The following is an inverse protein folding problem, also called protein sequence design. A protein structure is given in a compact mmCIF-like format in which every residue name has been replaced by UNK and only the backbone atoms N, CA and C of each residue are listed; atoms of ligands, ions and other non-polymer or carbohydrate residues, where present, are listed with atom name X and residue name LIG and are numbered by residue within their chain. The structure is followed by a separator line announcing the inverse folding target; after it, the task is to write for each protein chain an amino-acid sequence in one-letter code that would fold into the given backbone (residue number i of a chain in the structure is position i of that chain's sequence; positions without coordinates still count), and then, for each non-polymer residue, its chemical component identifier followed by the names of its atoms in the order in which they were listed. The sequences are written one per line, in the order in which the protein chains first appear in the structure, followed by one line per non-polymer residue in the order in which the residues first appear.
data_IF_506791864537
#
_entry.id   IF_506791864537
#
_cell.length_a   1.000
_cell.length_b   1.000
_cell.length_c   1.000
_cell.angle_alpha   90.00
_cell.angle_beta   90.00
_cell.angle_gamma   90.00
#
_symmetry.space_group_name_H-M   'P 1'
#
loop_
_entity.id
_entity.type
_entity.pdbx_description
1 polymer ?
#
# COMPACT_ATOMS: atom_id res chain seq x y z
N UNK A 1 -4.55 34.45 25.73
CA UNK A 1 -4.11 35.08 24.47
C UNK A 1 -4.14 33.58 23.54
N UNK A 2 -3.91 32.10 24.31
CA UNK A 2 -3.47 31.49 23.18
C UNK A 2 -4.83 30.62 22.79
N UNK A 3 -5.54 31.03 23.46
CA UNK A 3 -7.30 30.31 22.99
C UNK A 3 -7.79 31.52 21.89
N UNK A 4 -7.48 32.25 20.99
CA UNK A 4 -7.87 32.95 19.82
C UNK A 4 -7.23 32.75 18.66
N UNK A 5 -6.65 31.72 19.02
CA UNK A 5 -5.59 30.91 17.44
C UNK A 5 -6.56 29.87 17.08
N UNK A 6 -7.25 28.95 17.91
CA UNK A 6 -7.86 28.13 17.54
C UNK A 6 -9.08 27.92 16.24
N UNK A 7 -9.37 29.47 16.38
CA UNK A 7 -10.68 29.63 15.38
C UNK A 7 -10.34 29.80 14.17
N UNK A 8 -9.24 29.93 14.15
CA UNK A 8 -8.54 30.59 12.54
C UNK A 8 -7.78 29.18 11.61
N UNK A 9 -8.60 27.76 12.00
CA UNK A 9 -8.22 26.32 11.54
C UNK A 9 -8.77 26.48 9.80
N UNK A 10 -8.60 27.07 9.04
CA UNK A 10 -8.80 27.14 7.70
C UNK A 10 -8.22 26.39 7.23
N UNK A 11 -7.58 25.77 7.46
CA UNK A 11 -6.77 24.29 6.77
C UNK A 11 -6.75 23.38 8.23
N UNK A 12 -8.18 22.76 8.43
CA UNK A 12 -7.92 21.14 8.64
C UNK A 12 -7.90 20.46 7.53
N UNK A 13 -6.53 20.01 6.80
CA UNK A 13 -6.13 19.22 6.22
C UNK A 13 -7.47 17.51 6.22
N UNK A 14 -8.25 17.99 5.02
CA UNK A 14 -9.20 16.63 4.68
C UNK A 14 -7.91 15.69 3.98
N UNK A 15 -8.00 14.36 4.88
CA UNK A 15 -7.06 13.36 5.17
C UNK A 15 -7.71 12.57 3.90
N UNK A 16 -7.18 12.24 2.88
CA UNK A 16 -7.69 10.61 1.81
C UNK A 16 -7.43 9.56 2.71
N UNK A 17 -8.07 9.58 3.67
CA UNK A 17 -8.03 8.29 4.77
C UNK A 17 -8.65 6.90 4.20
N UNK A 18 -9.56 7.32 3.12
CA UNK A 18 -10.85 6.36 2.32
C UNK A 18 -10.47 6.69 0.53
N UNK A 19 -11.10 5.94 -0.22
CA UNK A 19 -10.48 6.08 -1.62
C UNK A 19 -11.74 7.34 -2.11
N UNK A 20 -11.26 8.44 -2.69
CA UNK A 20 -11.69 9.81 -3.16
C UNK A 20 -12.13 9.40 -4.73
N UNK A 21 -13.39 10.20 -5.03
CA UNK A 21 -13.19 9.95 -6.79
C UNK A 21 -12.67 10.70 -7.38
N UNK A 22 -12.18 10.24 -8.39
CA UNK A 22 -11.40 10.77 -9.55
C UNK A 22 -10.04 11.13 -9.04
N UNK A 23 -9.62 10.48 -7.74
CA UNK A 23 -8.18 10.16 -7.26
C UNK A 23 -7.25 9.16 -8.71
N UNK A 24 -6.18 9.99 -8.94
CA UNK A 24 -5.14 9.53 -9.46
C UNK A 24 -4.40 8.70 -8.86
N UNK A 25 -3.60 9.21 -7.33
CA UNK A 25 -2.36 9.01 -6.29
C UNK A 25 -2.67 7.96 -5.72
N UNK A 26 -1.98 7.30 -4.98
CA UNK A 26 -2.21 6.83 -3.49
C UNK A 26 -2.61 7.23 -2.26
N UNK A 27 -3.75 7.16 -1.47
CA UNK A 27 -4.27 7.70 -0.26
C UNK A 27 -3.27 8.53 0.91
N UNK A 28 -3.31 9.50 1.64
CA UNK A 28 -3.10 9.50 2.87
C UNK A 28 -2.04 8.84 3.57
N UNK A 29 -1.12 8.96 4.02
CA UNK A 29 -0.07 7.69 5.01
C UNK A 29 -1.06 8.33 6.31
N UNK A 30 -0.49 7.39 6.99
CA UNK A 30 -0.45 7.37 8.28
C UNK A 30 0.44 6.58 8.99
N UNK A 31 1.33 5.91 8.40
CA UNK A 31 2.71 5.55 9.09
C UNK A 31 3.75 5.42 8.11
N UNK A 32 5.09 5.34 8.74
CA UNK A 32 6.01 5.78 8.53
C UNK A 32 6.30 4.39 7.69
N UNK A 33 5.94 3.13 7.98
CA UNK A 33 6.07 2.34 6.60
C UNK A 33 5.66 2.69 5.09
N UNK A 34 4.00 3.32 5.18
CA UNK A 34 3.80 3.43 4.14
C UNK A 34 4.31 5.19 3.34
N UNK A 35 5.06 6.06 3.84
CA UNK A 35 5.39 7.16 3.55
C UNK A 35 6.53 6.42 2.85
N UNK A 36 7.43 5.39 3.21
CA UNK A 36 8.16 5.08 3.08
C UNK A 36 8.55 4.73 1.14
N UNK A 37 6.91 3.68 1.39
CA UNK A 37 6.17 2.90 -0.06
C UNK A 37 6.14 4.12 -1.09
N UNK A 38 5.34 5.09 -0.20
CA UNK A 38 5.39 5.87 -1.54
C UNK A 38 6.38 7.14 -1.99
N UNK A 39 7.22 7.33 -0.68
CA UNK A 39 8.77 7.50 -1.67
C UNK A 39 9.05 6.59 -2.51
N UNK A 40 9.62 5.85 -2.43
CA UNK A 40 10.24 4.39 -3.08
C UNK A 40 9.34 4.13 -4.75
N UNK A 41 8.25 4.23 -4.89
CA UNK A 41 7.36 4.28 -5.82
C UNK A 41 7.64 5.87 -6.57
N UNK A 42 7.70 7.07 -6.10
CA UNK A 42 7.99 8.02 -6.28
C UNK A 42 9.75 8.17 -7.32
N UNK A 43 10.14 7.50 -6.80
CA UNK A 43 11.51 7.31 -7.31
C UNK A 43 11.78 6.62 -8.00
N UNK A 44 11.23 5.31 -7.85
CA UNK A 44 10.86 4.52 -9.29
C UNK A 44 10.47 5.13 -10.74
N UNK A 45 9.40 5.45 -10.26
CA UNK A 45 8.32 6.21 -10.67
C UNK A 45 9.02 7.33 -12.06
N UNK A 46 10.56 8.34 -11.05
CA UNK A 46 10.86 8.96 -11.92
C UNK A 46 12.05 8.27 -12.97
N UNK A 47 12.87 7.17 -12.62
CA UNK A 47 13.22 6.52 -13.65
C UNK A 47 12.33 6.09 -14.41
N UNK A 48 11.39 5.20 -14.53
CA UNK A 48 10.81 4.87 -15.45
C UNK A 48 9.99 5.88 -16.88
N UNK A 49 9.75 7.45 -16.12
CA UNK A 49 9.27 7.88 -16.90
C UNK A 49 10.35 8.61 -17.89
N UNK A 50 11.55 8.57 -17.08
CA UNK A 50 12.88 9.04 -17.88
C UNK A 50 13.54 8.03 -18.69
N UNK A 51 13.00 6.71 -18.78
CA UNK A 51 13.18 5.71 -20.25
C UNK A 51 11.89 6.02 -20.85
N UNK A 52 10.49 5.71 -20.54
CA UNK A 52 9.87 5.98 -21.17
C UNK A 52 10.00 6.98 -22.54
N UNK A 53 10.44 8.49 -21.69
CA UNK A 53 10.19 9.49 -22.55
C UNK A 53 11.44 9.38 -23.94
N UNK A 54 12.60 8.57 -23.29
CA UNK A 54 13.99 8.43 -24.42
C UNK A 54 13.56 7.46 -25.10
N UNK A 55 12.68 6.13 -24.42
CA UNK A 55 12.36 5.08 -25.40
C UNK A 55 11.72 5.37 -26.89
N UNK A 56 10.49 6.28 -26.53
CA UNK A 56 8.93 7.04 -27.11
C UNK A 56 9.51 8.23 -27.98
N UNK A 57 11.00 8.74 -27.75
CA UNK A 57 11.49 9.93 -28.57
C UNK A 57 12.22 9.33 -29.33
N UNK A 58 13.14 7.95 -29.28
CA UNK A 58 13.91 7.04 -30.01
C UNK A 58 13.21 6.81 -31.15
N UNK A 59 12.28 6.07 -30.95
CA UNK A 59 11.18 5.33 -31.84
C UNK A 59 10.60 6.68 -32.94
N UNK A 60 10.04 7.58 -31.90
CA UNK A 60 9.38 8.61 -32.88
C UNK A 60 10.27 9.00 -33.69
N UNK A 61 11.91 9.67 -33.49
CA UNK A 61 12.93 9.80 -34.13
C UNK A 61 13.09 8.76 -35.43
N UNK A 62 13.56 7.32 -35.32
CA UNK A 62 13.12 6.82 -36.35
C UNK A 62 12.13 6.68 -37.34
N UNK A 63 10.87 6.95 -36.75
CA UNK A 63 9.67 6.55 -37.73
C UNK A 63 10.02 7.73 -38.63
N UNK A 64 9.87 8.77 -37.94
CA UNK A 64 9.78 10.43 -38.63
C UNK A 64 11.02 10.63 -39.80
N UNK A 65 12.36 10.27 -39.19
CA UNK A 65 13.87 10.83 -39.83
C UNK A 65 14.23 9.22 -41.17
N UNK A 66 13.78 7.91 -40.72
CA UNK A 66 14.02 6.75 -41.63
C UNK A 66 12.26 5.89 -42.16
N UNK A 67 11.73 6.82 -41.93
CA UNK A 67 10.29 6.19 -43.25
C UNK A 67 10.93 6.30 -44.51
N UNK A 68 10.59 5.57 -45.37
CA UNK A 68 10.62 5.44 -46.87
C UNK A 68 10.52 6.33 -47.46
N UNK A 69 9.48 7.57 -47.46
CA UNK A 69 9.43 8.71 -47.97
C UNK A 69 10.71 9.80 -47.82
N UNK A 70 11.52 9.92 -46.70
CA UNK A 70 12.64 10.17 -46.63
C UNK A 70 13.85 9.94 -46.94
N UNK A 71 14.37 8.37 -46.58
CA UNK A 71 15.60 7.50 -46.41
C UNK A 71 15.11 6.39 -47.32
N UNK A 72 15.40 6.35 -48.49
CA UNK A 72 15.17 5.47 -49.64
C UNK A 72 16.23 3.90 -50.03
N UNK A 73 17.64 4.83 -49.52
CA UNK A 73 19.06 3.79 -49.72
C UNK A 73 18.90 3.09 -47.75
N UNK A 74 18.72 1.99 -48.07
CA UNK A 74 19.07 1.35 -46.32
C UNK A 74 20.83 0.78 -46.58
N UNK A 75 21.45 1.09 -45.42
CA UNK A 75 22.98 0.67 -44.80
C UNK A 75 22.45 -0.70 -44.32
N UNK A 76 22.68 -1.48 -45.93
CA UNK A 76 22.36 -3.01 -45.47
C UNK A 76 23.59 -3.69 -44.64
N UNK A 77 24.73 -3.18 -44.59
CA UNK A 77 26.19 -3.63 -44.27
C UNK A 77 26.64 -3.08 -42.09
N UNK A 78 25.61 -2.11 -42.10
CA UNK A 78 25.69 -2.40 -40.53
C UNK A 78 25.08 -2.93 -39.59
N UNK A 79 25.44 -3.77 -39.29
CA UNK A 79 24.47 -5.22 -38.96
C UNK A 79 24.85 -5.02 -37.12
N UNK A 80 26.11 -4.71 -36.81
CA UNK A 80 26.67 -4.58 -35.45
C UNK A 80 27.12 -3.42 -34.85
N UNK A 81 27.39 -3.32 -33.50
CA UNK A 81 27.45 -2.25 -33.02
C UNK A 81 28.59 -2.20 -31.61
N UNK A 82 29.44 -2.90 -31.35
CA UNK A 82 30.11 -3.21 -30.07
C UNK A 82 29.69 -2.50 -28.46
N UNK A 83 30.17 -0.88 -29.41
CA UNK A 83 30.11 0.60 -28.23
C UNK A 83 28.62 0.54 -27.85
N UNK A 84 27.82 0.41 -28.79
CA UNK A 84 26.23 0.54 -28.35
C UNK A 84 25.87 -0.39 -27.45
N UNK A 85 26.11 -1.56 -27.90
CA UNK A 85 25.61 -2.63 -27.11
C UNK A 85 26.22 -3.05 -26.03
N UNK A 86 27.57 -2.37 -25.68
CA UNK A 86 28.42 -2.45 -24.43
C UNK A 86 27.30 -0.82 -23.59
N UNK A 87 26.60 0.05 -24.30
CA UNK A 87 26.11 0.97 -23.16
C UNK A 87 24.78 0.83 -23.00
N UNK A 88 23.64 0.28 -24.07
CA UNK A 88 22.91 -0.06 -23.31
C UNK A 88 22.70 -1.56 -22.84
N UNK A 89 23.72 -2.07 -22.12
CA UNK A 89 23.96 -3.44 -21.51
C UNK A 89 23.84 -2.67 -20.11
N UNK A 90 25.19 -1.75 -19.67
CA UNK A 90 25.48 -1.01 -18.98
C UNK A 90 24.49 -0.29 -18.32
N UNK A 91 24.39 0.77 -19.08
CA UNK A 91 23.10 1.92 -18.51
C UNK A 91 21.72 1.03 -17.78
N UNK A 92 21.09 -0.02 -18.16
CA UNK A 92 20.31 -0.39 -17.66
C UNK A 92 20.24 -1.37 -16.31
N UNK A 93 21.74 -2.04 -16.23
CA UNK A 93 22.30 -2.60 -14.72
C UNK A 93 22.52 -1.43 -13.82
N UNK A 94 22.84 -0.39 -14.11
CA UNK A 94 23.46 0.78 -13.42
C UNK A 94 22.23 1.34 -12.69
N UNK A 95 20.80 1.68 -13.40
CA UNK A 95 19.64 1.87 -12.92
C UNK A 95 19.06 1.48 -12.04
N UNK A 96 18.93 -0.26 -12.51
CA UNK A 96 18.59 -1.62 -11.43
C UNK A 96 19.21 -1.61 -9.88
N UNK A 97 20.43 -1.02 -10.17
CA UNK A 97 21.53 -1.17 -9.02
C UNK A 97 20.94 0.55 -8.04
N UNK A 98 20.70 1.42 -9.35
CA UNK A 98 20.37 2.71 -8.22
C UNK A 98 18.60 2.30 -7.43
N UNK A 99 17.61 1.62 -8.33
CA UNK A 99 16.71 1.44 -7.62
C UNK A 99 16.50 0.38 -6.50
N UNK A 100 17.76 -0.49 -6.38
CA UNK A 100 17.76 -1.81 -5.54
C UNK A 100 18.09 -1.03 -4.31
N UNK A 101 18.96 -0.26 -3.98
CA UNK A 101 19.37 0.04 -2.70
C UNK A 101 18.54 0.40 -1.77
N UNK A 102 17.49 1.79 -2.42
CA UNK A 102 16.24 2.29 -1.72
C UNK A 102 15.17 1.32 -1.15
N UNK A 103 15.14 0.51 -2.09
CA UNK A 103 14.03 -0.96 -2.14
C UNK A 103 14.40 -1.99 -1.18
N UNK A 104 15.77 -2.72 -0.56
CA UNK A 104 16.38 -3.44 -0.04
C UNK A 104 16.33 -2.64 1.52
N UNK A 105 16.61 -1.13 1.82
CA UNK A 105 16.68 -0.15 2.69
C UNK A 105 15.15 -0.66 3.37
N UNK A 106 14.30 0.01 2.92
CA UNK A 106 12.75 -0.23 3.13
C UNK A 106 12.27 -1.63 3.51
N UNK A 107 12.77 -2.85 2.60
CA UNK A 107 11.95 -4.04 3.03
C UNK A 107 13.00 -4.25 4.36
N UNK A 108 13.67 -4.29 4.52
CA UNK A 108 14.24 -4.57 5.97
C UNK A 108 13.36 -3.75 7.18
N UNK A 109 13.64 -2.65 7.20
CA UNK A 109 12.40 -1.59 8.02
C UNK A 109 11.50 -2.19 7.82
N UNK A 110 10.61 -2.60 7.31
CA UNK A 110 9.15 -3.06 7.08
C UNK A 110 9.22 -4.46 7.76
N UNK A 111 10.28 -5.29 7.59
CA UNK A 111 10.27 -6.28 7.97
C UNK A 111 10.51 -6.53 9.90
N UNK A 112 11.14 -5.55 10.26
CA UNK A 112 11.59 -5.45 11.59
C UNK A 112 10.41 -5.38 12.52
N UNK A 113 9.46 -6.29 13.42
CA UNK A 113 8.82 -6.00 14.68
C UNK A 113 9.57 -5.20 15.87
N UNK A 114 9.45 -4.25 15.72
CA UNK A 114 9.87 -3.45 17.29
C UNK A 114 9.64 -3.36 18.23
N UNK A 115 9.54 -4.24 19.75
CA UNK A 115 9.10 -4.76 20.75
C UNK A 115 7.21 -3.73 20.74
N UNK A 116 6.57 -4.74 20.50
CA UNK A 116 5.11 -4.18 20.29
C UNK A 116 4.40 -3.78 21.65
N UNK A 117 3.82 -2.59 22.07
CA UNK A 117 3.42 -2.40 22.80
C UNK A 117 1.60 -3.16 23.06
N UNK A 118 1.13 -3.31 21.85
CA UNK A 118 -0.12 -4.19 21.80
C UNK A 118 -0.46 -4.84 20.98
N UNK A 119 -0.78 -6.47 21.39
CA UNK A 119 -0.74 -7.19 19.68
C UNK A 119 -2.18 -7.48 19.88
N UNK A 120 -2.76 -7.73 18.57
CA UNK A 120 -4.05 -7.65 17.60
C UNK A 120 -3.75 -8.74 17.20
N UNK A 121 -4.73 -10.07 17.14
CA UNK A 121 -4.73 -10.72 16.47
C UNK A 121 -6.16 -10.73 15.20
N UNK A 122 -5.99 -10.77 14.00
CA UNK A 122 -7.15 -10.48 13.17
C UNK A 122 -7.03 -11.98 12.44
N UNK A 123 -8.58 -12.45 12.54
CA UNK A 123 -9.11 -13.87 12.06
C UNK A 123 -9.99 -13.72 11.00
N UNK A 124 -9.58 -14.14 9.46
CA UNK A 124 -10.15 -14.01 8.19
C UNK A 124 -11.52 -15.28 8.26
N UNK A 125 -12.63 -15.30 8.29
CA UNK A 125 -13.43 -16.18 8.12
C UNK A 125 -14.77 -15.61 6.69
N UNK A 126 -15.46 -16.28 6.32
CA UNK A 126 -16.16 -16.09 5.26
C UNK A 126 -17.64 -15.97 5.99
N UNK A 127 -17.71 -14.63 5.56
CA UNK A 127 -16.98 -13.05 5.04
C UNK A 127 -17.17 -12.33 5.52
N UNK A 128 -16.42 -11.68 6.67
CA UNK A 128 -16.64 -11.34 7.88
C UNK A 128 -14.61 -11.68 8.53
N UNK A 129 -14.60 -10.18 9.24
CA UNK A 129 -13.31 -10.62 10.29
C UNK A 129 -13.75 -10.87 11.83
N UNK A 130 -12.64 -11.35 12.56
CA UNK A 130 -12.70 -11.74 14.06
C UNK A 130 -11.69 -10.90 14.40
N UNK A 131 -11.35 -9.87 15.57
CA UNK A 131 -10.74 -9.60 16.19
C UNK A 131 -10.47 -9.66 17.93
N UNK A 132 -9.18 -10.40 18.21
CA UNK A 132 -8.59 -10.57 19.68
C UNK A 132 -7.45 -9.83 20.10
N UNK A 133 -7.93 -8.65 21.41
CA UNK A 133 -7.09 -8.42 22.19
C UNK A 133 -6.04 -9.05 22.78
N UNK A 134 -5.46 -10.29 22.47
CA UNK A 134 -4.65 -11.03 23.57
C UNK A 134 -3.99 -10.46 25.01
N UNK A 135 -3.87 -9.21 24.59
CA UNK A 135 -2.63 -8.53 25.53
C UNK A 135 -3.82 -7.97 27.19
N UNK A 136 -5.30 -8.12 26.37
CA UNK A 136 -5.98 -7.46 27.73
C UNK A 136 -7.12 -8.53 27.71
N UNK A 137 -6.87 -9.04 29.30
CA UNK A 137 -7.44 -10.06 29.51
C UNK A 137 -8.20 -9.77 31.15
N UNK A 138 -9.79 -10.52 31.42
CA UNK A 138 -10.73 -10.02 32.02
C UNK A 138 -10.17 -10.67 33.49
N UNK A 139 -11.05 -10.19 34.61
CA UNK A 139 -10.82 -11.20 35.83
C UNK A 139 -11.18 -12.62 35.65
N UNK A 140 -11.98 -12.66 34.69
CA UNK A 140 -11.90 -14.73 34.20
C UNK A 140 -10.88 -15.25 33.30
N UNK A 141 -10.64 -14.19 32.69
CA UNK A 141 -9.08 -15.18 32.29
C UNK A 141 -9.45 -15.11 30.38
N UNK A 142 -10.56 -14.43 30.19
CA UNK A 142 -11.18 -13.88 28.62
C UNK A 142 -10.19 -13.00 28.46
N UNK A 143 -9.80 -12.74 26.77
CA UNK A 143 -9.34 -11.55 26.07
C UNK A 143 -10.62 -11.28 25.74
N UNK A 144 -10.56 -9.58 25.13
CA UNK A 144 -11.59 -9.11 24.53
C UNK A 144 -11.74 -9.44 22.66
N UNK A 145 -12.85 -10.10 22.06
CA UNK A 145 -13.18 -11.16 21.37
C UNK A 145 -14.50 -9.98 20.82
N UNK A 146 -14.19 -9.70 19.46
CA UNK A 146 -15.87 -9.46 18.33
C UNK A 146 -15.10 -9.69 17.22
N UNK A 147 -16.54 -9.63 16.15
CA UNK A 147 -16.68 -10.23 15.04
C UNK A 147 -17.06 -8.73 14.44
N UNK A 148 -16.38 -8.23 13.50
CA UNK A 148 -16.52 -7.39 12.05
C UNK A 148 -17.40 -7.54 10.67
N UNK A 149 -19.00 -7.23 10.71
CA UNK A 149 -19.29 -7.29 9.88
C UNK A 149 -19.27 -6.17 8.71
N UNK A 150 -19.43 -6.29 7.32
CA UNK A 150 -19.85 -5.01 6.60
C UNK A 150 -21.54 -4.62 6.69
N UNK A 151 -21.38 -3.26 7.13
CA UNK A 151 -22.87 -2.80 7.35
C UNK A 151 -23.50 -2.82 5.76
N UNK A 152 -24.86 -3.65 5.54
CA UNK A 152 -25.89 -3.48 5.10
C UNK A 152 -25.99 -1.72 4.38
N UNK A 153 -26.22 -1.88 2.60
CA UNK A 153 -26.43 -0.70 2.16
C UNK A 153 -27.57 0.50 2.86
N UNK A 154 -28.41 -0.46 3.64
CA UNK A 154 -30.00 -0.24 3.79
C UNK A 154 -29.84 0.51 5.21
N UNK A 155 -28.64 -0.19 5.79
CA UNK A 155 -28.72 0.18 6.97
C UNK A 155 -27.36 1.19 7.30
N UNK A 156 -26.82 1.89 6.64
CA UNK A 156 -25.82 2.73 6.61
C UNK A 156 -26.48 4.28 6.66
N UNK A 157 -25.57 4.91 7.54
CA UNK A 157 -25.60 6.13 8.36
C UNK A 157 -25.33 7.58 7.01
N UNK A 158 -25.82 8.84 7.31
CA UNK A 158 -25.43 9.63 6.51
C UNK A 158 -23.87 9.97 6.65
N UNK A 159 -23.27 9.92 5.67
CA UNK A 159 -22.06 9.73 5.51
C UNK A 159 -21.11 8.65 5.60
N UNK A 160 -21.51 7.36 5.86
CA UNK A 160 -20.63 6.57 5.89
C UNK A 160 -20.43 5.84 4.41
N UNK A 161 -19.34 4.74 4.45
CA UNK A 161 -19.21 4.36 3.01
C UNK A 161 -19.64 3.24 2.69
N UNK A 162 -20.16 3.25 1.28
CA UNK A 162 -21.01 2.09 1.24
C UNK A 162 -19.42 0.58 0.70
N UNK A 163 -19.31 -0.48 1.47
CA UNK A 163 -18.90 -1.30 1.24
C UNK A 163 -17.26 -1.39 1.35
N UNK A 164 -17.61 -0.30 2.90
CA UNK A 164 -16.14 0.21 3.39
C UNK A 164 -16.23 0.26 5.30
N UNK A 165 -17.64 0.32 5.63
CA UNK A 165 -18.15 0.41 6.78
C UNK A 165 -18.36 -0.98 7.52
N UNK A 166 -17.95 -0.95 8.58
CA UNK A 166 -18.42 -2.05 9.57
C UNK A 166 -18.96 -1.69 10.74
N UNK A 167 -19.79 -2.61 11.60
CA UNK A 167 -20.92 -2.98 12.57
C UNK A 167 -19.33 -2.32 13.57
N UNK A 168 -18.24 -3.70 13.92
CA UNK A 168 -17.74 -3.37 14.58
C UNK A 168 -15.72 -2.93 14.25
N UNK A 169 -15.16 -2.21 14.79
CA UNK A 169 -13.86 -1.38 13.94
C UNK A 169 -13.18 -1.76 14.96
N UNK A 170 -11.80 -1.78 14.30
CA UNK A 170 -10.57 -1.91 15.96
C UNK A 170 -10.36 -1.03 15.42
N UNK A 171 -9.83 -0.36 17.06
CA UNK A 171 -8.89 0.29 17.56
C UNK A 171 -7.89 0.38 18.31
N UNK A 172 -6.70 1.19 17.89
CA UNK A 172 -5.83 1.17 18.06
C UNK A 172 -5.01 2.42 19.06
N UNK A 173 -4.27 2.77 19.56
CA UNK A 173 -3.67 4.12 19.64
C UNK A 173 -2.75 4.58 19.32
N UNK A 174 -2.47 5.61 18.78
CA UNK A 174 -1.63 6.49 17.96
C UNK A 174 -0.04 6.46 18.30
N UNK A 175 1.27 6.34 17.88
CA UNK A 175 2.27 6.64 18.59
C UNK A 175 2.87 5.38 19.09
N UNK A 176 1.88 4.64 19.25
CA UNK A 176 2.48 3.35 19.49
C UNK A 176 2.36 1.87 18.67
N UNK A 177 4.11 0.85 18.29
CA UNK A 177 3.93 0.26 17.38
C UNK A 177 2.90 -1.00 18.24
N UNK A 178 2.05 -1.46 17.01
CA UNK A 178 1.32 -2.35 17.03
C UNK A 178 1.53 -3.90 16.20
N UNK A 179 0.79 -4.52 16.73
CA UNK A 179 1.43 -6.10 16.06
C UNK A 179 0.70 -6.54 15.93
N UNK A 180 0.22 -6.91 14.30
CA UNK A 180 -1.50 -7.64 14.15
C UNK A 180 -0.47 -8.62 13.95
N UNK A 181 -1.59 -10.02 14.23
CA UNK A 181 -1.06 -11.51 13.80
C UNK A 181 -2.79 -11.78 12.83
N UNK A 182 -1.94 -12.47 11.55
CA UNK A 182 -3.46 -12.62 10.93
C UNK A 182 -3.17 -13.63 10.65
N UNK A 183 -4.41 -14.42 10.51
CA UNK A 183 -4.33 -16.16 10.00
C UNK A 183 -5.68 -16.24 9.41
N UNK A 184 -6.15 -17.29 8.85
CA UNK A 184 -7.54 -17.65 7.93
C UNK A 184 -8.23 -18.84 8.93
N UNK A 185 -9.92 -18.75 9.14
CA UNK A 185 -10.24 -19.73 9.68
C UNK A 185 -10.49 -20.88 8.72
N UNK A 186 -10.93 -20.42 7.29
CA UNK A 186 -11.78 -21.47 6.36
C UNK A 186 -10.71 -21.35 5.06
N UNK A 187 -10.62 -20.66 4.50
CA UNK A 187 -10.14 -20.33 3.48
C UNK A 187 -8.94 -19.02 3.39
N UNK A 188 -7.95 -18.83 2.27
CA UNK A 188 -7.34 -17.98 2.20
C UNK A 188 -7.82 -16.35 2.19
N UNK A 189 -7.70 -15.55 2.99
CA UNK A 189 -7.67 -13.60 2.81
C UNK A 189 -6.39 -12.96 2.87
N UNK A 190 -7.10 -11.85 2.90
CA UNK A 190 -5.52 -10.99 3.02
C UNK A 190 -5.69 -9.44 3.70
N UNK A 191 -5.51 -9.29 4.91
CA UNK A 191 -5.64 -7.96 5.64
C UNK A 191 -4.75 -6.80 5.20
N UNK A 192 -5.79 -5.97 4.77
CA UNK A 192 -5.02 -5.28 3.55
C UNK A 192 -5.80 -3.76 4.39
N UNK A 193 -4.68 -2.70 4.60
CA UNK A 193 -5.21 -1.28 5.24
C UNK A 193 -4.20 -0.01 4.25
N UNK A 194 -4.50 0.19 3.18
CA UNK A 194 -3.93 1.20 2.01
C UNK A 194 -3.22 2.14 2.52
N UNK A 195 -3.64 2.89 3.45
CA UNK A 195 -3.43 4.58 4.37
C UNK A 195 -2.03 4.37 5.16
N UNK A 196 -2.15 2.66 5.44
CA UNK A 196 -1.13 2.31 6.83
C UNK A 196 0.14 1.60 6.24
N UNK A 197 -0.24 1.20 4.86
CA UNK A 197 1.20 0.16 4.09
C UNK A 197 0.88 -0.80 4.21
N UNK A 198 -0.55 -1.50 5.42
CA UNK A 198 -0.32 -3.06 5.57
C UNK A 198 -0.99 -3.69 4.10
N UNK A 199 -0.85 -4.84 3.99
CA UNK A 199 -1.08 -5.82 3.65
C UNK A 199 -0.58 -7.75 3.92
N UNK A 200 -1.10 -8.16 4.28
CA UNK A 200 -0.57 -9.93 4.52
C UNK A 200 -1.73 -10.61 4.27
N UNK A 201 -1.58 -11.73 3.71
CA UNK A 201 -2.30 -12.63 3.87
C UNK A 201 -2.53 -13.65 5.03
N UNK A 202 -3.98 -13.74 5.34
CA UNK A 202 -4.37 -15.23 5.94
C UNK A 202 -4.50 -16.17 5.57
N UNK A 203 -3.29 -16.94 6.35
CA UNK A 203 -3.76 -18.43 5.63
C UNK A 203 -3.87 -18.69 6.52
N UNK A 204 -4.87 -20.27 6.74
CA UNK A 204 -5.17 -21.68 7.55
C UNK A 204 -3.99 -22.21 7.74
N UNK A 205 -4.01 -21.98 9.24
CA UNK A 205 -2.69 -23.03 9.92
C UNK A 205 -1.43 -22.48 9.76
N UNK A 206 -1.30 -21.04 9.49
CA UNK A 206 0.32 -20.05 9.68
C UNK A 206 -0.70 -18.99 10.41
N UNK A 207 0.39 -18.26 11.15
CA UNK A 207 0.25 -17.39 11.75
C UNK A 207 1.15 -16.54 11.28
N UNK A 208 0.48 -15.56 10.34
CA UNK A 208 1.86 -14.33 10.00
C UNK A 208 1.74 -13.12 10.79
N UNK A 209 2.95 -12.10 10.84
CA UNK A 209 2.92 -10.68 11.94
C UNK A 209 3.26 -9.80 10.86
N UNK A 210 2.99 -8.81 11.18
CA UNK A 210 3.22 -7.60 10.71
C UNK A 210 3.32 -6.38 11.99
N UNK A 211 4.13 -5.31 11.55
CA UNK A 211 3.49 -4.43 12.51
C UNK A 211 3.36 -3.25 12.06
N UNK A 212 2.31 -2.22 12.72
CA UNK A 212 2.34 -0.28 12.00
C UNK A 212 2.36 0.53 13.24
N UNK A 213 3.02 1.27 13.18
CA UNK A 213 2.87 2.98 13.47
C UNK A 213 2.73 3.81 13.49
N UNK A 214 1.35 3.73 13.85
CA UNK A 214 0.08 4.71 13.64
C UNK A 214 0.50 5.97 14.05
N UNK A 215 0.39 7.34 13.24
CA UNK A 215 0.79 8.62 13.74
C UNK A 215 0.03 9.52 13.69
N UNK A 216 -0.91 9.29 13.51
CA UNK A 216 -2.07 10.17 13.45
C UNK A 216 -3.53 9.56 13.83
N UNK A 217 -4.51 10.50 14.24
CA UNK A 217 -5.98 10.13 14.78
C UNK A 217 -6.36 9.94 13.77
N UNK A 218 -7.23 9.03 13.34
CA UNK A 218 -8.02 8.99 12.06
C UNK A 218 -9.28 7.78 11.89
N UNK A 219 -9.57 7.42 10.58
CA UNK A 219 -10.31 6.34 10.57
C UNK A 219 -9.84 5.93 9.18
N UNK A 220 -9.59 4.65 9.13
CA UNK A 220 -8.62 3.93 8.37
C UNK A 220 -9.17 2.34 7.33
N UNK A 221 -9.64 2.42 6.10
CA UNK A 221 -10.21 1.38 5.74
C UNK A 221 -9.55 0.49 5.13
N UNK A 222 -10.42 -0.60 4.38
CA UNK A 222 -9.43 -1.50 4.13
C UNK A 222 -10.37 -2.41 3.67
N UNK A 223 -10.33 -3.26 2.64
CA UNK A 223 -10.58 -4.20 1.84
C UNK A 223 -9.89 -5.80 1.87
N UNK A 224 -10.71 -6.85 2.04
CA UNK A 224 -9.99 -8.21 1.85
C UNK A 224 -9.34 -8.30 0.42
N UNK A 225 -7.43 -8.77 0.47
CA UNK A 225 -7.48 -8.67 -0.83
C UNK A 225 -6.67 -9.94 -1.83
N UNK A 226 -7.32 -10.84 -0.90
CA UNK A 226 -7.08 -12.14 -1.72
C UNK A 226 -8.79 -12.51 -1.59
N UNK A 227 -8.59 -13.42 -2.60
CA UNK A 227 -10.21 -13.78 -3.25
C UNK A 227 -10.16 -15.39 -2.49
N UNK A 228 -11.38 -14.74 -2.11
CA UNK A 228 -11.81 -15.76 -0.79
C UNK A 228 -13.38 -15.99 -0.68
N UNK A 229 -14.38 -15.87 -2.31
CA UNK A 229 -15.14 -16.69 -2.55
C UNK A 229 -16.46 -15.75 -3.33
N UNK A 230 -17.49 -15.26 -2.87
CA UNK A 230 -19.06 -15.21 -3.24
C UNK A 230 -18.94 -13.76 -2.74
N UNK A 231 -18.66 -13.61 -1.60
CA UNK A 231 -18.70 -12.31 -0.92
C UNK A 231 -17.32 -11.31 -0.53
N UNK A 232 -16.14 -11.65 -1.71
CA UNK A 232 -14.65 -11.12 -1.70
C UNK A 232 -15.00 -9.94 -1.91
N UNK A 233 -15.98 -9.01 -2.48
CA UNK A 233 -15.82 -7.30 -2.81
C UNK A 233 -17.10 -7.08 -2.34
#
# INVERSE_FOLDING_TARGET
MLNMLKSFNIITPVWNDAPEPWQLAFQDGASPSYEGIVELHNQIMFYLVIIFFGVSWMLSSVIINFSSNKNKIVYKYHNHGTVIELIWTITPALVLIAIAFPSFKLLYLMDEVIDPAMTIKALGHQWYWSYEYSDFVNEDGESIEFDSYLVPTDELEEGQLRLLEVDNRVVVPTGTHIRFIVTGADVIHSFAIPSLGLKIDAIPGRLNQTSVLVEREGVYYGQCSEICGVHHG
#
